data_IF_502763719235
#
_entry.id   IF_502763719235
#
_cell.length_a   1.000
_cell.length_b   1.000
_cell.length_c   1.000
_cell.angle_alpha   90.00
_cell.angle_beta   90.00
_cell.angle_gamma   90.00
#
_symmetry.space_group_name_H-M   'P 1'
#
loop_
_entity.id
_entity.type
_entity.pdbx_description
1 polymer ?
#
# COMPACT_ATOMS: atom_id res chain seq x y z
N UNK A 1 -11.98 13.85 -16.46
CA UNK A 1 -13.52 14.44 -16.22
C UNK A 1 -13.06 14.55 -15.02
N UNK A 2 -13.79 15.74 -14.23
CA UNK A 2 -13.83 15.71 -13.21
C UNK A 2 -14.93 14.89 -12.17
N UNK A 3 -14.84 14.00 -10.79
CA UNK A 3 -15.32 13.17 -10.22
C UNK A 3 -16.80 14.34 -10.01
N UNK A 4 -18.06 13.63 -9.59
CA UNK A 4 -19.24 13.88 -9.50
C UNK A 4 -19.60 13.72 -8.00
N UNK A 5 -20.64 14.07 -7.48
CA UNK A 5 -20.97 13.21 -5.87
C UNK A 5 -21.67 11.66 -5.92
N UNK A 6 -21.68 11.14 -7.02
CA UNK A 6 -22.89 10.37 -7.64
C UNK A 6 -21.94 8.89 -7.84
N UNK A 7 -20.62 9.44 -7.78
CA UNK A 7 -19.31 8.56 -8.32
C UNK A 7 -19.41 7.22 -6.96
N UNK A 8 -20.05 6.07 -7.58
CA UNK A 8 -19.81 4.76 -6.68
C UNK A 8 -18.46 4.47 -7.09
N UNK A 9 -17.84 4.11 -6.26
CA UNK A 9 -16.24 3.77 -5.81
C UNK A 9 -16.83 2.57 -5.12
N UNK A 10 -15.78 1.29 -5.90
CA UNK A 10 -15.65 -0.29 -5.37
C UNK A 10 -14.10 -0.39 -4.96
N UNK A 11 -14.14 -0.77 -3.24
CA UNK A 11 -12.78 -1.40 -3.68
C UNK A 11 -12.23 -2.32 -4.58
N UNK A 12 -13.06 -3.05 -5.26
CA UNK A 12 -11.59 -3.94 -6.60
C UNK A 12 -11.80 -3.57 -7.37
N UNK A 13 -12.01 -1.67 -7.63
CA UNK A 13 -11.97 -1.04 -9.06
C UNK A 13 -11.69 0.22 -9.03
N UNK A 14 -10.85 0.36 -10.23
CA UNK A 14 -10.12 1.78 -10.42
C UNK A 14 -9.03 2.01 -9.25
N UNK A 15 -9.46 3.04 -8.93
CA UNK A 15 -8.39 3.70 -7.46
C UNK A 15 -8.42 2.51 -5.69
N UNK A 16 -9.45 1.73 -5.90
CA UNK A 16 -9.32 0.62 -5.30
C UNK A 16 -8.79 -0.79 -5.33
N UNK A 17 -8.32 -0.54 -6.37
CA UNK A 17 -7.37 -1.94 -7.07
C UNK A 17 -5.67 -1.00 -6.61
N UNK A 18 -5.41 0.04 -6.99
CA UNK A 18 -4.32 0.73 -6.84
C UNK A 18 -4.15 0.88 -5.39
N UNK A 19 -5.24 1.16 -4.24
CA UNK A 19 -5.20 1.40 -2.62
C UNK A 19 -4.51 -0.02 -2.38
N UNK A 20 -5.27 -1.24 -2.63
CA UNK A 20 -5.53 -2.44 -2.13
C UNK A 20 -3.56 -3.11 -2.55
N UNK A 21 -3.44 -2.73 -3.87
CA UNK A 21 -2.03 -2.88 -4.72
C UNK A 21 -1.28 -2.23 -3.36
N UNK A 22 -1.17 -1.35 -2.92
CA UNK A 22 -0.47 -0.13 -2.15
C UNK A 22 -0.20 -0.96 -0.52
N UNK A 23 -1.34 -1.59 -0.27
CA UNK A 23 -1.33 -1.94 1.24
C UNK A 23 -1.35 -3.37 1.12
N UNK A 24 -1.37 -3.63 0.58
CA UNK A 24 -0.87 -5.66 0.01
C UNK A 24 0.85 -5.20 -0.11
N UNK A 25 1.57 -4.25 -0.50
CA UNK A 25 2.86 -3.86 -0.75
C UNK A 25 3.75 -3.46 0.54
N UNK A 26 2.69 -2.71 1.32
CA UNK A 26 3.49 -2.27 2.72
C UNK A 26 2.74 -3.74 3.85
N UNK A 27 2.07 -4.72 3.44
CA UNK A 27 2.25 -6.00 4.41
C UNK A 27 3.33 -6.80 4.00
N UNK A 28 3.84 -7.09 2.88
CA UNK A 28 4.89 -7.70 1.90
C UNK A 28 6.13 -7.20 3.20
N UNK A 29 6.37 -5.59 3.08
CA UNK A 29 7.20 -5.22 3.77
C UNK A 29 7.38 -4.97 5.15
N UNK A 30 6.32 -5.24 6.05
CA UNK A 30 6.21 -4.90 7.66
C UNK A 30 6.76 -7.24 7.67
N UNK A 31 6.89 -7.82 6.67
CA UNK A 31 7.24 -8.96 6.72
C UNK A 31 8.71 -9.27 6.63
N UNK A 32 8.87 -8.29 5.92
CA UNK A 32 10.74 -8.58 6.11
C UNK A 32 11.93 -8.91 6.96
N UNK A 33 12.85 -9.34 6.77
CA UNK A 33 13.16 -10.00 7.99
C UNK A 33 13.91 -8.68 8.76
N UNK A 34 13.81 -7.48 7.70
CA UNK A 34 14.64 -6.60 8.54
C UNK A 34 13.76 -5.08 7.44
N UNK A 35 12.10 -4.94 8.66
CA UNK A 35 11.27 -4.59 8.23
C UNK A 35 11.89 -2.84 8.64
N UNK A 36 11.70 -1.82 7.46
CA UNK A 36 12.04 -0.49 7.46
C UNK A 36 10.08 0.47 7.91
N UNK A 37 9.67 -0.64 7.67
CA UNK A 37 8.02 0.37 8.49
C UNK A 37 7.30 -0.91 8.59
N UNK A 38 6.40 -0.34 9.75
CA UNK A 38 5.07 -1.94 10.05
C UNK A 38 4.09 -1.09 10.26
N UNK A 39 2.99 -1.71 8.80
CA UNK A 39 2.03 -1.13 9.07
C UNK A 39 0.71 -2.78 9.56
N UNK A 40 0.82 -2.99 11.03
CA UNK A 40 -0.38 -3.68 11.32
C UNK A 40 -1.51 -4.27 10.55
N UNK A 41 -2.04 -2.87 10.32
CA UNK A 41 -3.36 -3.05 9.59
C UNK A 41 -3.56 -3.52 7.72
N UNK A 42 -2.71 -3.00 7.19
CA UNK A 42 -1.98 -3.32 5.81
C UNK A 42 -2.76 -4.81 5.34
N UNK A 43 -2.26 -6.01 5.79
CA UNK A 43 -2.46 -7.13 5.42
C UNK A 43 -4.28 -7.31 5.79
N UNK A 44 -5.14 -7.22 7.20
CA UNK A 44 -6.28 -7.39 7.44
C UNK A 44 -7.15 -6.03 6.63
N UNK A 45 -6.69 -5.14 6.39
CA UNK A 45 -7.73 -4.34 5.20
C UNK A 45 -7.81 -5.01 3.70
N UNK A 46 -6.18 -5.24 3.27
CA UNK A 46 -6.06 -6.10 1.74
C UNK A 46 -7.64 -7.51 1.80
N UNK A 47 -7.27 -7.90 3.14
CA UNK A 47 -8.25 -9.20 3.48
C UNK A 47 -9.85 -8.70 3.08
N UNK A 48 -9.95 -7.94 4.51
CA UNK A 48 -11.33 -7.18 4.10
C UNK A 48 -11.83 -6.75 2.55
N UNK A 49 -11.18 -6.03 1.90
CA UNK A 49 -11.17 -6.08 0.27
C UNK A 49 -11.61 -7.38 -0.84
N UNK A 50 -11.07 -8.30 -0.22
CA UNK A 50 -11.25 -9.68 -0.74
C UNK A 50 -11.22 -9.82 -2.52
N UNK A 51 -10.34 -9.24 -2.97
CA UNK A 51 -9.58 -9.44 -4.32
C UNK A 51 -8.45 -10.46 -4.10
N UNK A 52 -8.74 -12.18 -4.78
CA UNK A 52 -7.77 -13.04 -3.78
C UNK A 52 -6.29 -12.54 -4.55
N UNK A 53 -5.76 -11.95 -5.80
CA UNK A 53 -4.84 -11.67 -5.98
C UNK A 53 -3.44 -11.34 -4.47
N UNK A 54 -4.20 -9.53 -4.47
CA UNK A 54 -3.81 -9.30 -3.23
C UNK A 54 -3.86 -9.53 -2.10
N UNK A 55 -4.99 -10.31 -1.96
CA UNK A 55 -4.74 -11.08 -0.41
C UNK A 55 -4.20 -12.50 -0.25
N UNK A 56 -3.86 -13.24 -1.64
CA UNK A 56 -2.95 -14.12 -1.29
C UNK A 56 -1.12 -13.77 -1.55
N UNK A 57 -1.52 -12.52 -2.20
CA UNK A 57 0.23 -11.74 -2.20
C UNK A 57 0.22 -11.15 -0.68
N UNK A 58 -0.35 -10.12 0.01
CA UNK A 58 -0.22 -9.95 1.16
C UNK A 58 0.43 -10.63 2.40
N UNK A 59 -0.27 -12.03 2.25
CA UNK A 59 -0.20 -12.89 3.56
C UNK A 59 1.10 -13.69 2.71
N UNK A 60 1.27 -13.19 1.67
CA UNK A 60 2.98 -14.38 1.18
C UNK A 60 2.62 -15.70 0.94
N UNK A 61 1.63 -15.82 0.22
CA UNK A 61 1.20 -17.02 -0.31
C UNK A 61 1.08 -16.76 -2.35
N UNK A 62 1.84 -15.94 -2.51
CA UNK A 62 2.01 -15.93 -3.86
C UNK A 62 3.14 -15.21 -4.24
N UNK A 63 4.03 -15.84 -4.73
CA UNK A 63 5.47 -15.00 -4.47
C UNK A 63 5.76 -14.06 -5.84
N UNK A 64 6.37 -12.52 -5.80
CA UNK A 64 6.32 -11.62 -6.94
C UNK A 64 7.04 -12.61 -7.91
N UNK A 65 7.99 -13.09 -7.69
CA UNK A 65 8.34 -14.33 -8.86
C UNK A 65 7.30 -15.10 -9.96
N UNK A 66 6.47 -15.32 -9.54
CA UNK A 66 5.38 -16.38 -10.22
C UNK A 66 4.39 -15.36 -11.09
N UNK A 67 4.73 -13.83 -11.17
CA UNK A 67 3.79 -12.95 -11.64
C UNK A 67 4.52 -11.81 -12.52
N UNK A 68 6.21 -11.53 -12.10
CA UNK A 68 7.08 -10.90 -13.06
C UNK A 68 7.20 -11.14 -14.33
N UNK A 69 6.79 -10.56 -15.32
CA UNK A 69 7.20 -10.65 -16.66
C UNK A 69 8.76 -10.58 -16.67
N UNK A 70 9.42 -10.93 -17.03
CA UNK A 70 11.16 -11.13 -17.35
C UNK A 70 11.31 -9.47 -18.45
N UNK A 71 10.72 -9.57 -18.92
CA UNK A 71 10.72 -8.56 -20.27
C UNK A 71 10.53 -7.12 -19.87
N UNK A 72 9.83 -6.84 -18.46
CA UNK A 72 9.35 -6.17 -17.76
C UNK A 72 10.56 -5.88 -16.80
N UNK A 73 10.65 -4.01 -17.55
CA UNK A 73 11.90 -3.26 -16.46
C UNK A 73 11.48 -2.54 -15.04
N UNK A 74 9.96 -2.51 -14.55
CA UNK A 74 9.73 -2.89 -13.37
C UNK A 74 8.82 -4.05 -13.25
N UNK A 75 9.59 -4.55 -11.97
CA UNK A 75 8.53 -5.96 -11.34
C UNK A 75 8.09 -5.21 -10.18
N UNK A 76 6.80 -6.65 -10.23
CA UNK A 76 6.37 -6.45 -8.31
C UNK A 76 7.20 -6.80 -7.14
N UNK A 77 8.17 -7.59 -7.58
CA UNK A 77 9.00 -7.46 -6.13
C UNK A 77 9.85 -5.96 -6.23
N UNK A 78 9.77 -5.24 -6.66
CA UNK A 78 10.20 -4.14 -6.15
C UNK A 78 9.30 -3.22 -5.28
N UNK A 79 7.85 -3.52 -5.64
CA UNK A 79 6.78 -2.79 -4.97
C UNK A 79 7.25 -2.55 -3.29
N UNK A 80 7.19 -3.56 -2.59
CA UNK A 80 7.52 -3.94 -1.55
C UNK A 80 8.38 -2.66 -1.38
N UNK A 81 10.04 -2.79 -1.50
CA UNK A 81 10.81 -1.82 -1.27
C UNK A 81 10.30 -0.52 -1.37
N UNK A 82 9.56 -0.30 -2.32
CA UNK A 82 9.08 1.29 -3.19
C UNK A 82 8.30 2.18 -1.82
N UNK A 83 6.98 1.23 -1.39
CA UNK A 83 6.22 1.46 -0.61
C UNK A 83 6.51 1.68 0.78
N UNK A 84 7.26 0.90 1.25
CA UNK A 84 8.12 0.87 2.27
C UNK A 84 9.20 2.13 2.63
N UNK A 85 9.56 2.87 1.78
CA UNK A 85 10.48 4.19 1.18
C UNK A 85 9.40 5.33 1.64
N UNK A 86 8.44 5.03 0.87
CA UNK A 86 7.50 6.23 0.38
C UNK A 86 6.79 5.93 1.76
N UNK A 87 6.71 4.68 2.77
CA UNK A 87 5.49 4.85 3.92
C UNK A 87 6.85 5.71 4.66
N UNK A 88 7.97 5.46 5.04
CA UNK A 88 8.73 5.65 6.16
C UNK A 88 8.83 7.31 5.63
N UNK A 89 9.37 7.64 4.32
CA UNK A 89 9.20 9.29 4.64
C UNK A 89 8.10 9.73 4.40
N UNK A 90 6.86 9.56 4.86
CA UNK A 90 5.46 10.47 5.15
C UNK A 90 5.61 10.25 6.42
N UNK A 91 5.28 8.57 7.46
CA UNK A 91 5.83 8.97 8.69
C UNK A 91 6.23 10.07 9.20
N UNK A 92 8.18 10.08 8.64
CA UNK A 92 8.89 10.78 9.11
C UNK A 92 8.23 12.11 9.10
N UNK A 93 7.75 12.46 7.98
CA UNK A 93 7.27 14.24 7.73
C UNK A 93 6.49 14.26 8.60
N UNK A 94 5.15 13.19 9.36
CA UNK A 94 4.32 13.85 9.81
C UNK A 94 5.09 13.70 11.48
N UNK A 95 5.83 12.78 12.11
CA UNK A 95 6.26 12.72 12.90
C UNK A 95 6.90 14.14 13.57
N UNK A 96 7.77 14.12 12.61
CA UNK A 96 8.56 15.74 12.63
C UNK A 96 7.99 16.77 12.49
N UNK A 97 6.86 17.00 11.75
CA UNK A 97 5.78 18.09 12.30
C UNK A 97 4.95 18.09 13.35
N UNK A 98 4.88 17.26 14.27
CA UNK A 98 4.32 16.93 15.49
C UNK A 98 5.11 17.16 16.46
N UNK A 99 6.37 16.85 16.47
CA UNK A 99 7.62 17.58 17.50
C UNK A 99 8.15 18.91 16.94
N UNK A 100 7.72 19.41 15.94
CA UNK A 100 7.68 20.77 15.88
C UNK A 100 6.79 21.61 15.79
N UNK A 101 5.04 21.27 16.84
CA UNK A 101 4.63 21.75 17.47
C UNK A 101 3.46 21.60 16.37
N UNK A 102 3.41 21.36 15.46
CA UNK A 102 1.99 21.23 14.41
C UNK A 102 0.86 19.96 14.93
N UNK A 103 -0.37 20.36 15.33
CA UNK A 103 -1.66 20.25 15.65
C UNK A 103 -2.63 19.64 15.00
N UNK A 104 -2.52 19.89 13.45
CA UNK A 104 -3.24 19.62 12.59
C UNK A 104 -2.87 18.95 11.11
N UNK A 105 -3.32 18.34 10.45
CA UNK A 105 -3.07 16.97 9.59
C UNK A 105 -4.06 17.05 8.89
N UNK A 106 -3.87 16.79 7.55
CA UNK A 106 -4.86 16.09 6.30
C UNK A 106 -4.29 15.47 5.57
N UNK A 107 -4.73 14.45 5.74
CA UNK A 107 -3.74 13.13 4.60
C UNK A 107 -5.22 13.05 3.51
N UNK A 108 -5.16 13.61 2.48
CA UNK A 108 -5.76 13.64 0.98
C UNK A 108 -5.31 12.60 0.49
N UNK A 109 -6.59 11.93 0.18
CA UNK A 109 -6.90 10.80 -0.27
C UNK A 109 -6.27 9.20 0.47
N UNK A 110 -7.09 9.78 1.37
CA UNK A 110 -6.06 8.36 2.65
C UNK A 110 -6.42 7.20 2.39
N UNK A 111 -7.22 6.78 0.76
CA UNK A 111 -7.42 5.20 0.67
C UNK A 111 -6.39 4.85 -0.13
#
# INVERSE_FOLDING_TARGET
MPRTDDDSWDLATSVGATATLVAAARAIATKADHPVIRDPFAEPLVRAVGVDFFTRWAAGELAAADVDDDESTWKLAHMPAAMAARTCFFDTFFQDAARAGIRQAVILASG
#
